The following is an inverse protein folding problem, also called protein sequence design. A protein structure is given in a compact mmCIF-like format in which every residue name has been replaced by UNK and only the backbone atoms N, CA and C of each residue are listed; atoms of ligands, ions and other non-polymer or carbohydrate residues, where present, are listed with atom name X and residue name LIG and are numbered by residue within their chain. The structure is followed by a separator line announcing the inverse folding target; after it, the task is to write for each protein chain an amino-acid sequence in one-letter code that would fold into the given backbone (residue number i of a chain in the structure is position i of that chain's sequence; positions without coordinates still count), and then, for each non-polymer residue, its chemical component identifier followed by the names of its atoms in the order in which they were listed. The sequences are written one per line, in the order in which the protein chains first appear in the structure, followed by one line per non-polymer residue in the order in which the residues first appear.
data_IF_555414496634
#
_entry.id   IF_555414496634
#
_cell.length_a   1.000
_cell.length_b   1.000
_cell.length_c   1.000
_cell.angle_alpha   90.00
_cell.angle_beta   90.00
_cell.angle_gamma   90.00
#
_symmetry.space_group_name_H-M   'P 1'
#
loop_
_entity.id
_entity.type
_entity.pdbx_description
1 polymer ?
#
# COMPACT_ATOMS: atom_id res chain seq x y z
N UNK A 1 24.41 8.33 -9.38
CA UNK A 1 25.68 8.90 -9.18
C UNK A 1 26.66 8.54 -9.34
N UNK A 2 27.22 7.85 -8.43
CA UNK A 2 27.77 6.84 -7.78
C UNK A 2 28.50 6.10 -8.35
N UNK A 3 27.02 5.37 -8.20
CA UNK A 3 27.40 3.85 -9.25
C UNK A 3 27.90 4.27 -11.10
N UNK A 4 27.00 4.98 -11.54
CA UNK A 4 27.25 5.73 -12.82
C UNK A 4 28.91 6.34 -12.84
N UNK A 5 29.19 7.18 -11.95
CA UNK A 5 30.86 6.96 -11.83
C UNK A 5 31.71 6.19 -11.82
N UNK A 6 31.39 5.60 -10.45
CA UNK A 6 32.38 4.06 -10.58
C UNK A 6 32.32 3.20 -11.92
N UNK A 7 30.96 2.79 -12.42
CA UNK A 7 31.19 2.34 -13.98
C UNK A 7 31.88 3.10 -14.88
N UNK A 8 31.73 4.63 -15.13
CA UNK A 8 32.60 5.28 -16.09
C UNK A 8 33.97 5.11 -15.71
N UNK A 9 34.36 4.78 -14.62
CA UNK A 9 35.57 4.55 -13.95
C UNK A 9 36.43 3.25 -14.49
N UNK A 10 35.30 2.47 -14.12
CA UNK A 10 36.06 1.14 -14.58
C UNK A 10 35.82 1.02 -16.08
N UNK A 11 34.83 1.54 -17.05
CA UNK A 11 34.90 1.75 -18.13
C UNK A 11 36.57 2.04 -18.99
N UNK A 12 36.37 3.45 -18.38
CA UNK A 12 38.06 4.31 -18.51
C UNK A 12 39.34 3.54 -18.54
N UNK A 13 39.28 2.80 -17.06
CA UNK A 13 40.57 1.41 -16.83
C UNK A 13 40.69 0.58 -17.89
N UNK A 14 39.53 0.02 -18.35
CA UNK A 14 39.45 -1.03 -19.06
C UNK A 14 40.12 -0.97 -20.38
N UNK A 15 39.10 0.21 -21.21
CA UNK A 15 39.28 -0.04 -22.45
C UNK A 15 40.26 1.03 -23.06
N UNK A 16 41.04 2.32 -22.07
CA UNK A 16 42.55 3.11 -22.25
C UNK A 16 43.37 2.41 -21.47
N UNK A 17 43.25 1.08 -20.86
CA UNK A 17 44.29 0.26 -20.53
C UNK A 17 45.31 1.08 -19.81
N UNK A 18 44.71 1.71 -18.77
CA UNK A 18 45.52 2.76 -17.54
C UNK A 18 46.24 2.15 -17.07
N UNK A 19 46.11 0.44 -16.84
CA UNK A 19 47.24 -0.05 -15.92
C UNK A 19 47.91 -1.27 -17.28
N UNK A 20 48.19 -1.02 -18.55
CA UNK A 20 48.93 -2.00 -18.90
C UNK A 20 50.13 -2.51 -18.46
N UNK A 21 51.09 -1.77 -17.90
CA UNK A 21 51.65 -2.32 -16.98
C UNK A 21 51.79 -2.29 -15.22
N UNK A 22 51.28 -3.19 -14.70
CA UNK A 22 51.44 -2.96 -13.02
C UNK A 22 52.65 -2.07 -12.64
N UNK A 23 52.22 -0.90 -11.81
CA UNK A 23 53.35 -0.24 -11.42
C UNK A 23 53.73 -1.59 -10.61
N UNK A 24 55.28 -1.97 -10.47
CA UNK A 24 55.62 -2.96 -9.58
C UNK A 24 56.29 -1.75 -8.96
N UNK A 25 55.75 -1.64 -7.31
CA UNK A 25 56.27 -1.08 -5.89
C UNK A 25 57.53 -1.60 -6.10
N UNK A 26 58.35 -0.28 -6.28
CA UNK A 26 60.00 -0.44 -6.15
C UNK A 26 60.34 -1.18 -4.44
N UNK A 27 59.10 -1.11 -3.37
CA UNK A 27 59.11 -1.32 -2.33
C UNK A 27 58.73 -2.47 -2.08
N UNK A 28 57.75 -3.32 -3.45
CA UNK A 28 57.08 -4.16 -2.81
C UNK A 28 58.10 -5.90 -3.61
N UNK A 29 59.49 -5.44 -3.11
CA UNK A 29 60.28 -6.94 -2.98
C UNK A 29 60.29 -7.76 -2.09
N UNK A 30 60.15 -8.80 -2.37
CA UNK A 30 60.24 -10.18 -1.86
C UNK A 30 60.70 -10.13 -0.86
N UNK A 31 61.67 -9.99 -0.68
CA UNK A 31 63.00 -9.46 0.22
C UNK A 31 63.01 -9.02 1.35
N UNK A 32 62.16 -7.64 1.44
CA UNK A 32 61.72 -6.34 2.46
C UNK A 32 60.82 -7.18 3.56
N UNK A 33 61.96 -6.69 4.43
CA UNK A 33 61.52 -7.45 5.82
C UNK A 33 60.11 -6.74 6.21
N UNK A 34 58.93 -6.79 6.85
CA UNK A 34 58.24 -5.80 6.97
C UNK A 34 58.91 -4.61 8.12
N UNK A 35 58.07 -3.86 8.16
CA UNK A 35 58.85 -2.23 8.85
C UNK A 35 57.70 -2.21 9.88
N UNK A 36 57.86 -1.53 10.84
CA UNK A 36 56.74 -1.08 12.35
C UNK A 36 56.43 -0.09 11.73
N UNK A 37 55.06 0.20 11.73
CA UNK A 37 54.47 0.83 11.45
C UNK A 37 54.36 2.08 12.84
N UNK A 38 54.70 3.06 13.02
CA UNK A 38 54.58 3.55 14.17
C UNK A 38 53.09 4.72 14.20
N UNK A 39 52.41 4.62 13.06
CA UNK A 39 51.07 5.65 13.63
C UNK A 39 49.93 4.62 13.88
N UNK A 40 49.89 3.07 13.53
CA UNK A 40 48.90 1.99 14.07
C UNK A 40 49.82 1.31 15.17
N UNK A 41 51.35 1.61 15.71
CA UNK A 41 51.94 0.61 16.77
C UNK A 41 51.90 -1.03 16.26
N UNK A 42 51.78 -1.27 14.90
CA UNK A 42 51.49 -2.45 14.83
C UNK A 42 52.11 -2.84 13.46
N UNK A 43 52.69 -4.67 13.35
CA UNK A 43 53.17 -4.86 12.32
C UNK A 43 52.06 -5.31 11.24
N UNK A 44 52.08 -4.44 10.25
CA UNK A 44 51.04 -4.97 9.30
C UNK A 44 51.47 -5.89 8.44
N UNK A 45 52.49 -6.61 8.72
CA UNK A 45 52.95 -7.45 7.55
C UNK A 45 53.99 -7.11 6.06
N UNK A 46 53.91 -7.63 4.67
CA UNK A 46 54.81 -7.44 3.56
C UNK A 46 53.58 -5.99 2.97
N UNK A 47 54.50 -4.68 2.39
CA UNK A 47 53.68 -3.80 1.98
C UNK A 47 52.21 -3.91 1.08
N UNK A 48 52.67 -5.14 0.49
CA UNK A 48 50.85 -5.22 -0.15
C UNK A 48 49.69 -5.49 0.72
N UNK A 49 49.93 -6.23 1.92
CA UNK A 49 49.15 -6.93 2.82
C UNK A 49 48.98 -5.37 3.28
N UNK A 50 50.15 -5.30 4.32
CA UNK A 50 49.89 -3.41 4.75
C UNK A 50 49.37 -2.22 3.83
N UNK A 51 49.22 -1.99 2.95
CA UNK A 51 48.26 -1.41 2.27
C UNK A 51 47.29 -1.48 1.60
N UNK A 52 46.77 -2.97 1.44
CA UNK A 52 45.24 -2.86 1.52
C UNK A 52 44.58 -3.21 2.88
N UNK A 53 45.08 -3.86 3.95
CA UNK A 53 44.90 -3.14 5.50
C UNK A 53 44.32 -1.64 5.62
N UNK A 54 45.31 -1.16 5.08
CA UNK A 54 45.16 0.47 5.07
C UNK A 54 43.95 1.14 4.65
N UNK A 55 44.04 0.96 3.23
CA UNK A 55 43.37 1.17 1.85
C UNK A 55 41.67 0.80 2.56
N UNK A 56 41.85 -0.24 2.67
CA UNK A 56 40.32 -1.02 3.42
C UNK A 56 39.75 -0.15 4.65
N UNK A 57 40.47 0.12 5.70
CA UNK A 57 39.86 0.44 6.85
C UNK A 57 39.51 2.33 6.57
N UNK A 58 40.53 2.53 5.70
CA UNK A 58 40.18 4.21 5.17
C UNK A 58 38.58 3.81 4.21
N UNK A 59 38.46 2.97 3.86
CA UNK A 59 37.50 3.09 3.25
C UNK A 59 36.19 3.05 4.08
N UNK A 60 35.97 2.03 4.81
CA UNK A 60 35.30 1.61 6.20
C UNK A 60 35.01 2.88 6.51
N UNK A 61 36.06 3.49 6.85
CA UNK A 61 35.80 4.52 7.74
C UNK A 61 35.15 5.93 7.03
N UNK A 62 35.40 6.21 5.71
CA UNK A 62 34.97 6.67 4.54
C UNK A 62 33.24 6.95 4.44
N UNK A 63 33.10 5.05 4.35
CA UNK A 63 31.87 5.19 4.28
C UNK A 63 30.69 5.17 5.33
N UNK A 64 31.58 5.05 6.41
CA UNK A 64 30.83 5.01 8.34
C UNK A 64 30.57 6.76 7.81
N UNK A 65 31.68 7.69 8.09
CA UNK A 65 31.47 9.30 8.04
C UNK A 65 30.64 9.56 7.08
N UNK A 66 30.70 8.87 5.63
CA UNK A 66 29.30 9.48 4.76
C UNK A 66 27.94 8.97 5.04
N UNK A 67 28.06 7.90 5.83
CA UNK A 67 26.67 7.34 5.95
C UNK A 67 26.01 8.25 7.54
N UNK A 68 27.17 8.53 8.08
CA UNK A 68 26.71 9.59 9.44
C UNK A 68 26.21 10.89 9.20
N UNK A 69 26.95 11.61 7.91
CA UNK A 69 25.68 12.46 7.06
C UNK A 69 25.14 12.31 6.74
N UNK A 70 24.28 11.08 6.10
CA UNK A 70 23.30 10.87 5.18
C UNK A 70 22.11 10.79 5.76
N UNK A 71 21.16 11.84 5.33
CA UNK A 71 19.75 11.88 5.83
C UNK A 71 18.78 11.06 5.76
N UNK A 72 19.19 10.38 6.96
CA UNK A 72 17.87 9.13 6.95
C UNK A 72 16.95 8.76 6.88
N UNK A 73 16.00 10.45 7.43
CA UNK A 73 14.91 10.48 7.00
C UNK A 73 14.87 10.48 4.98
N UNK A 74 15.49 10.19 4.22
CA UNK A 74 15.45 10.17 2.61
C UNK A 74 15.44 8.70 2.53
N UNK A 75 15.91 7.84 3.47
CA UNK A 75 16.27 6.38 3.43
C UNK A 75 14.87 5.65 3.83
N UNK A 76 14.79 6.31 5.03
CA UNK A 76 12.93 5.92 5.12
C UNK A 76 12.21 6.12 3.93
N UNK A 77 11.96 4.49 3.24
CA UNK A 77 11.05 4.01 2.84
C UNK A 77 9.53 4.76 3.58
N UNK A 78 8.81 5.85 2.79
CA UNK A 78 7.63 6.55 3.43
C UNK A 78 6.52 5.23 3.62
N UNK A 79 6.73 4.25 3.28
CA UNK A 79 5.97 3.81 3.63
C UNK A 79 5.12 3.41 2.31
N UNK A 80 3.93 2.39 2.11
CA UNK A 80 3.00 2.94 0.87
C UNK A 80 2.35 4.00 1.59
N UNK A 81 2.19 5.35 0.90
CA UNK A 81 1.67 6.68 1.15
C UNK A 81 0.08 6.27 1.19
N UNK A 82 -0.68 6.77 2.15
CA UNK A 82 -2.04 6.82 2.43
C UNK A 82 -3.02 7.33 1.40
N UNK A 83 -3.91 6.42 0.57
CA UNK A 83 -4.62 6.50 -0.30
C UNK A 83 -6.38 6.52 -0.41
N UNK A 84 -6.23 6.89 0.47
CA UNK A 84 -7.86 7.14 1.24
C UNK A 84 -8.76 7.25 0.01
N UNK A 85 -9.90 6.44 0.65
CA UNK A 85 -11.13 6.33 0.02
C UNK A 85 -12.51 6.54 -0.19
N UNK A 86 -13.33 6.98 -1.42
CA UNK A 86 -14.55 7.93 -0.78
C UNK A 86 -15.46 7.01 -1.55
N UNK A 87 -16.80 7.40 -1.35
CA UNK A 87 -17.93 6.76 -1.69
C UNK A 87 -17.95 6.52 -3.05
N UNK A 88 -18.90 5.49 -3.93
CA UNK A 88 -18.93 5.46 -5.01
C UNK A 88 -20.11 6.51 -5.39
N UNK A 89 -20.56 6.83 -6.44
CA UNK A 89 -21.47 7.47 -7.03
C UNK A 89 -22.81 7.34 -7.76
N UNK A 90 -23.98 7.32 -7.89
CA UNK A 90 -24.72 6.38 -8.18
C UNK A 90 -25.83 5.96 -7.54
N UNK A 91 -26.67 5.43 -8.41
CA UNK A 91 -27.91 4.72 -7.80
C UNK A 91 -27.51 3.54 -8.37
N UNK A 92 -28.53 3.28 -9.39
CA UNK A 92 -28.66 1.61 -10.28
C UNK A 92 -27.58 1.50 -11.02
N UNK A 93 -26.55 2.27 -11.60
CA UNK A 93 -25.22 2.27 -11.95
C UNK A 93 -24.06 3.19 -11.07
N UNK A 94 -23.29 2.53 -10.60
CA UNK A 94 -22.61 2.70 -9.10
C UNK A 94 -21.01 3.34 -10.42
N UNK A 95 -20.70 4.49 -9.56
CA UNK A 95 -19.26 5.01 -10.45
C UNK A 95 -18.58 4.56 -9.20
N UNK A 96 -17.41 3.56 -9.01
CA UNK A 96 -16.66 3.74 -8.16
C UNK A 96 -15.46 4.20 -8.17
N UNK A 97 -14.87 4.50 -7.79
CA UNK A 97 -13.56 5.84 -8.03
C UNK A 97 -12.81 6.53 -6.87
N UNK A 98 -12.42 5.19 -6.47
CA UNK A 98 -12.21 5.42 -4.97
C UNK A 98 -10.72 5.98 -4.27
N UNK A 99 -9.71 6.34 -5.07
CA UNK A 99 -9.14 7.29 -5.16
C UNK A 99 -8.94 8.62 -5.88
N UNK A 100 -10.25 8.65 -6.61
CA UNK A 100 -10.78 9.86 -7.13
C UNK A 100 -9.11 9.74 -8.66
N UNK A 101 -8.89 8.71 -9.48
CA UNK A 101 -7.30 8.59 -9.84
C UNK A 101 -7.68 8.43 -11.50
N UNK A 102 -9.13 8.54 -11.49
CA UNK A 102 -9.53 8.02 -13.05
C UNK A 102 -9.81 6.41 -13.58
N UNK A 103 -9.25 6.01 -12.80
CA UNK A 103 -9.60 4.59 -12.87
C UNK A 103 -11.00 4.03 -12.64
N UNK A 104 -11.98 3.28 -12.96
CA UNK A 104 -13.21 3.79 -12.48
C UNK A 104 -13.84 2.30 -13.14
N UNK A 105 -14.44 1.85 -12.35
CA UNK A 105 -15.77 1.10 -12.80
C UNK A 105 -17.28 0.81 -12.25
N UNK A 106 -17.55 0.91 -13.32
CA UNK A 106 -19.26 1.36 -13.84
C UNK A 106 -19.86 0.13 -13.37
N UNK A 107 -20.13 -0.08 -12.04
CA UNK A 107 -20.98 -1.34 -11.32
C UNK A 107 -22.19 -1.29 -11.57
N UNK A 108 -22.79 -2.11 -12.09
CA UNK A 108 -24.47 -2.07 -12.71
C UNK A 108 -24.94 -2.81 -11.10
N UNK A 109 -25.22 -2.11 -10.14
CA UNK A 109 -25.89 -2.81 -9.29
C UNK A 109 -27.15 -3.20 -9.17
N UNK A 110 -28.15 -2.58 -9.91
CA UNK A 110 -29.48 -2.81 -10.39
C UNK A 110 -29.68 -4.32 -10.48
N UNK A 111 -28.77 -4.52 -11.62
CA UNK A 111 -28.33 -5.97 -12.46
C UNK A 111 -27.91 -6.50 -11.27
N UNK A 112 -27.25 -6.51 -10.15
CA UNK A 112 -26.53 -7.52 -9.40
C UNK A 112 -27.91 -7.42 -8.63
N UNK A 113 -28.52 -6.76 -7.91
CA UNK A 113 -29.73 -7.10 -7.21
C UNK A 113 -31.05 -7.58 -7.83
N UNK A 114 -31.41 -8.03 -9.10
CA UNK A 114 -32.08 -8.46 -10.22
C UNK A 114 -31.69 -9.60 -9.68
N UNK A 115 -30.38 -9.85 -10.21
CA UNK A 115 -29.96 -10.92 -10.63
C UNK A 115 -29.84 -12.30 -9.22
N UNK A 116 -29.47 -11.67 -8.24
CA UNK A 116 -29.13 -12.45 -7.23
C UNK A 116 -30.37 -12.36 -6.43
N UNK A 117 -32.00 -12.14 -6.45
CA UNK A 117 -32.38 -12.40 -5.94
C UNK A 117 -33.33 -10.79 -5.11
N UNK A 118 -32.96 -9.95 -5.72
CA UNK A 118 -33.75 -8.69 -5.30
C UNK A 118 -33.24 -8.28 -3.99
N UNK A 119 -34.05 -8.11 -3.15
CA UNK A 119 -33.71 -7.55 -1.76
C UNK A 119 -32.83 -8.52 -0.97
N UNK A 120 -33.04 -10.12 -1.39
CA UNK A 120 -32.14 -10.69 -0.19
C UNK A 120 -30.69 -11.00 -0.92
N UNK A 121 -30.81 -10.20 -2.24
CA UNK A 121 -29.36 -9.93 -2.56
C UNK A 121 -28.00 -9.28 -2.30
N UNK A 122 -28.94 -8.31 -1.05
CA UNK A 122 -28.33 -7.29 -0.26
C UNK A 122 -26.80 -8.07 0.92
N UNK A 123 -27.52 -9.12 1.35
CA UNK A 123 -26.39 -9.74 2.86
C UNK A 123 -25.38 -10.59 1.64
N UNK A 124 -25.14 -10.90 0.44
CA UNK A 124 -24.25 -11.36 -0.32
C UNK A 124 -23.18 -10.59 -0.69
N UNK A 125 -23.20 -9.29 -0.69
CA UNK A 125 -22.09 -8.25 -1.06
C UNK A 125 -22.10 -7.48 0.26
N UNK A 126 -22.75 -6.64 0.86
CA UNK A 126 -23.25 -5.98 2.32
C UNK A 126 -22.78 -6.50 3.29
N UNK A 127 -21.87 -7.44 3.66
CA UNK A 127 -21.63 -8.36 4.55
C UNK A 127 -21.42 -7.71 6.38
N UNK A 128 -21.06 -6.65 6.24
CA UNK A 128 -21.27 -5.82 7.88
C UNK A 128 -21.38 -4.53 7.69
N UNK A 129 -22.78 -3.50 8.47
CA UNK A 129 -23.38 -2.47 7.99
C UNK A 129 -22.36 -1.75 9.11
N UNK A 130 -22.31 -0.37 9.06
CA UNK A 130 -22.22 0.62 10.49
C UNK A 130 -23.48 0.67 11.10
N UNK A 131 -23.18 0.68 12.78
CA UNK A 131 -24.31 0.50 13.12
C UNK A 131 -25.32 2.08 13.15
N UNK A 132 -26.91 0.80 13.09
CA UNK A 132 -28.15 1.76 12.47
C UNK A 132 -28.21 2.28 11.08
N UNK A 133 -27.41 1.80 10.26
CA UNK A 133 -27.13 1.76 8.84
C UNK A 133 -27.64 0.59 8.23
N UNK A 134 -28.20 0.40 6.86
CA UNK A 134 -28.52 -0.98 6.07
C UNK A 134 -27.54 -0.24 4.98
N UNK A 135 -26.62 -1.58 4.49
CA UNK A 135 -25.91 -1.50 3.03
C UNK A 135 -25.25 -0.33 2.74
N UNK A 136 -24.45 -0.38 3.99
CA UNK A 136 -23.22 0.11 4.14
C UNK A 136 -22.11 -0.04 3.18
N UNK A 137 -21.63 1.54 3.09
CA UNK A 137 -20.54 1.36 1.18
C UNK A 137 -19.29 0.74 2.15
N UNK A 138 -18.68 -0.13 0.87
CA UNK A 138 -17.16 -0.65 1.21
C UNK A 138 -16.38 0.45 2.20
N UNK A 139 -16.39 1.50 1.31
CA UNK A 139 -15.62 2.66 2.09
C UNK A 139 -15.47 2.99 3.23
N UNK A 140 -16.24 2.84 4.09
CA UNK A 140 -16.89 3.11 5.23
C UNK A 140 -15.82 2.32 6.34
N UNK A 141 -15.85 0.72 6.30
CA UNK A 141 -14.18 0.30 6.52
C UNK A 141 -13.04 -0.11 5.70
N UNK A 142 -13.14 -0.20 4.33
CA UNK A 142 -12.38 -0.48 3.39
C UNK A 142 -11.42 1.04 2.98
N UNK A 143 -11.43 1.72 3.66
CA UNK A 143 -11.24 3.49 3.91
C UNK A 143 -9.83 3.67 3.39
N UNK A 144 -9.20 3.17 2.93
CA UNK A 144 -7.82 3.17 2.24
C UNK A 144 -7.35 2.07 1.00
N UNK A 145 -6.82 2.56 -0.33
CA UNK A 145 -6.87 1.52 -1.63
C UNK A 145 -6.06 0.43 -1.29
N UNK A 146 -4.86 0.44 -0.55
CA UNK A 146 -3.76 -0.41 -0.65
C UNK A 146 -3.44 -1.24 1.01
N UNK A 147 -3.81 -0.95 1.94
CA UNK A 147 -3.35 -0.60 3.40
C UNK A 147 -4.56 -1.16 3.97
N UNK A 148 -4.09 -2.15 5.02
CA UNK A 148 -4.96 -2.62 6.13
C UNK A 148 -5.56 -1.16 6.71
N UNK A 149 -6.66 -1.72 7.48
CA UNK A 149 -7.67 -0.22 8.13
C UNK A 149 -8.42 -1.17 9.07
N UNK A 150 -8.25 -0.45 10.57
CA UNK A 150 -8.61 -0.69 11.40
C UNK A 150 -10.56 -0.28 11.04
N UNK A 151 -11.37 -1.09 10.92
CA UNK A 151 -12.71 -1.04 10.82
C UNK A 151 -13.53 -0.55 11.84
N UNK A 152 -12.54 -1.31 13.07
CA UNK A 152 -13.54 -1.05 14.62
C UNK A 152 -13.54 -0.06 14.85
N UNK A 153 -12.24 0.90 14.29
CA UNK A 153 -12.09 2.77 14.65
C UNK A 153 -11.75 2.81 16.40
N UNK A 154 -10.63 1.57 16.53
CA UNK A 154 -10.73 1.37 18.07
C UNK A 154 -10.22 2.74 19.40
N UNK A 155 -9.54 3.90 18.29
CA UNK A 155 -9.17 4.99 18.77
C UNK A 155 -10.47 5.95 19.09
N UNK A 156 -11.51 6.09 17.75
CA UNK A 156 -13.01 6.71 18.02
C UNK A 156 -13.62 6.34 18.87
N UNK A 157 -13.54 4.32 19.16
CA UNK A 157 -14.27 3.98 20.34
C UNK A 157 -13.79 4.76 21.70
N UNK A 158 -12.51 4.41 21.62
CA UNK A 158 -11.78 4.74 22.92
C UNK A 158 -11.56 6.54 23.38
N UNK A 159 -12.03 7.36 22.18
CA UNK A 159 -11.98 8.69 22.36
C UNK A 159 -12.89 9.07 22.89
N UNK A 160 -12.88 10.18 23.92
CA UNK A 160 -13.79 11.35 24.57
C UNK A 160 -14.34 12.33 23.39
N UNK A 161 -13.91 12.35 22.25
CA UNK A 161 -14.67 13.21 21.06
C UNK A 161 -15.42 11.83 19.81
N UNK A 162 -15.57 10.28 20.70
CA UNK A 162 -15.94 9.68 19.90
C UNK A 162 -16.97 8.93 20.68
N UNK A 163 -17.26 7.45 20.81
CA UNK A 163 -18.00 6.78 22.02
C UNK A 163 -17.95 7.03 23.17
N UNK A 164 -16.48 7.00 24.28
CA UNK A 164 -16.00 7.55 25.20
C UNK A 164 -15.97 6.20 25.99
N UNK A 165 -15.66 5.20 25.38
CA UNK A 165 -15.68 3.88 26.09
C UNK A 165 -14.26 3.66 26.77
N UNK A 166 -14.85 3.25 28.42
CA UNK A 166 -13.81 2.72 28.68
C UNK A 166 -13.12 1.81 28.44
N UNK A 167 -11.87 1.67 28.61
CA UNK A 167 -11.20 0.12 28.38
C UNK A 167 -11.77 -1.29 28.83
N UNK A 168 -12.14 -1.18 30.18
CA UNK A 168 -12.63 -1.73 30.94
C UNK A 168 -14.35 -2.24 30.51
N UNK A 169 -14.91 -1.94 29.22
CA UNK A 169 -16.16 -1.98 28.99
C UNK A 169 -15.81 -3.28 27.47
N UNK A 170 -14.75 -3.25 26.84
CA UNK A 170 -14.33 -4.21 25.89
C UNK A 170 -13.67 -5.12 26.51
N UNK A 171 -12.51 -4.52 27.50
CA UNK A 171 -11.40 -5.18 27.27
C UNK A 171 -11.44 -5.81 29.31
N UNK A 172 -11.59 -7.00 29.64
CA UNK A 172 -11.22 -7.82 31.16
C UNK A 172 -10.13 -7.49 31.84
N UNK A 173 -10.36 -7.13 32.88
CA UNK A 173 -8.69 -6.32 33.52
C UNK A 173 -8.03 -7.57 33.61
N UNK A 174 -8.20 -8.85 33.75
CA UNK A 174 -7.09 -9.85 34.17
C UNK A 174 -6.42 -10.97 32.99
N UNK A 175 -6.91 -9.94 31.47
CA UNK A 175 -7.01 -10.32 30.49
C UNK A 175 -5.78 -9.76 29.52
N UNK A 176 -4.58 -9.97 28.53
CA UNK A 176 -3.96 -8.95 27.66
C UNK A 176 -4.96 -8.79 26.92
N UNK A 177 -4.89 -7.06 26.77
CA UNK A 177 -5.79 -6.28 25.73
C UNK A 177 -5.64 -7.07 24.25
N UNK A 178 -6.19 -7.40 23.50
CA UNK A 178 -6.19 -8.08 22.62
C UNK A 178 -7.40 -8.26 21.53
N UNK A 179 -7.28 -8.33 20.37
CA UNK A 179 -9.11 -8.23 19.76
C UNK A 179 -9.74 -9.99 19.61
N UNK A 180 -8.82 -11.20 20.49
CA UNK A 180 -9.31 -12.15 20.54
C UNK A 180 -10.04 -12.34 22.15
N UNK A 181 -9.74 -10.90 22.82
CA UNK A 181 -10.05 -11.34 24.75
C UNK A 181 -11.15 -10.45 24.88
N UNK A 182 -11.17 -9.09 23.38
CA UNK A 182 -11.65 -8.39 23.40
C UNK A 182 -13.62 -8.61 23.40
N UNK A 183 -14.85 -8.07 24.01
CA UNK A 183 -15.95 -7.93 23.78
C UNK A 183 -16.11 -8.34 22.28
N UNK A 184 -17.28 -9.12 22.08
CA UNK A 184 -17.65 -9.33 20.39
C UNK A 184 -18.34 -7.91 20.24
N UNK A 185 -18.01 -7.70 18.94
CA UNK A 185 -19.06 -5.95 18.68
C UNK A 185 -20.80 -6.67 18.72
N UNK A 186 -21.09 -7.83 18.75
CA UNK A 186 -22.80 -8.29 18.72
C UNK A 186 -23.09 -8.10 20.09
N UNK A 187 -22.28 -7.87 20.98
CA UNK A 187 -22.85 -7.54 22.26
C UNK A 187 -23.37 -6.11 22.68
N UNK A 188 -23.21 -5.19 21.84
CA UNK A 188 -23.39 -3.83 21.43
C UNK A 188 -24.22 -3.42 20.34
N UNK A 189 -23.65 -3.81 19.04
CA UNK A 189 -24.05 -3.86 17.86
C UNK A 189 -25.06 -5.17 17.24
N UNK A 190 -26.57 -4.95 17.16
CA UNK A 190 -27.14 -5.96 16.60
C UNK A 190 -27.73 -6.58 15.76
N UNK A 191 -27.37 -4.90 14.94
CA UNK A 191 -27.58 -4.93 13.45
C UNK A 191 -26.53 -5.00 12.51
N UNK A 192 -24.93 -5.32 13.03
CA UNK A 192 -24.30 -5.43 12.71
C UNK A 192 -23.81 -6.21 11.17
N UNK A 193 -24.18 -7.19 11.52
CA UNK A 193 -23.76 -8.54 10.19
C UNK A 193 -25.36 -8.25 9.74
N UNK A 194 -25.75 -8.74 8.83
CA UNK A 194 -27.22 -8.89 8.34
C UNK A 194 -27.18 -10.46 8.13
N UNK A 195 -28.90 -10.38 8.19
CA UNK A 195 -28.93 -11.86 8.17
C UNK A 195 -28.58 -12.55 7.00
N UNK A 196 -27.61 -14.00 6.21
CA UNK A 196 -27.38 -14.65 5.31
C UNK A 196 -26.30 -13.63 4.64
N UNK A 197 -25.86 -13.31 5.55
CA UNK A 197 -24.52 -12.95 4.96
C UNK A 197 -23.32 -13.79 4.84
N UNK A 198 -22.62 -13.85 3.72
CA UNK A 198 -22.21 -15.17 3.08
C UNK A 198 -20.70 -14.75 2.88
N UNK A 199 -19.73 -13.32 3.27
CA UNK A 199 -18.37 -12.94 3.49
C UNK A 199 -18.75 -13.17 5.52
N UNK A 200 -17.66 -13.87 5.83
CA UNK A 200 -17.70 -13.71 7.48
C UNK A 200 -16.66 -12.82 7.52
N UNK A 201 -16.69 -12.21 8.83
CA UNK A 201 -15.67 -11.07 9.34
C UNK A 201 -15.27 -11.62 10.44
N UNK A 202 -13.74 -12.34 10.24
CA UNK A 202 -12.64 -13.15 11.35
C UNK A 202 -12.45 -11.88 12.38
N UNK A 203 -11.56 -11.21 11.52
CA UNK A 203 -11.08 -9.85 12.44
C UNK A 203 -11.72 -8.49 12.05
N UNK A 204 -11.46 -7.17 12.76
CA UNK A 204 -11.92 -6.06 12.89
C UNK A 204 -10.56 -5.30 11.75
N UNK A 205 -9.35 -5.93 10.92
CA UNK A 205 -8.57 -5.36 9.99
C UNK A 205 -9.48 -5.53 9.27
N UNK A 206 -9.87 -4.62 8.66
CA UNK A 206 -9.90 -4.57 6.98
C UNK A 206 -8.85 -4.86 5.65
N UNK A 207 -8.57 -5.50 4.84
CA UNK A 207 -8.00 -4.88 4.04
C UNK A 207 -7.98 -3.98 2.95
N UNK A 208 -7.37 -3.67 2.41
CA UNK A 208 -7.00 -2.47 1.54
C UNK A 208 -8.34 -2.73 0.52
N UNK A 209 -8.98 -1.55 -0.02
CA UNK A 209 -10.13 -1.78 -0.92
C UNK A 209 -9.87 -2.24 -1.85
N UNK A 210 -8.90 -2.15 -2.81
CA UNK A 210 -8.62 -3.02 -3.99
C UNK A 210 -8.73 -4.24 -2.96
N UNK A 211 -8.22 -5.08 -2.17
CA UNK A 211 -8.45 -6.36 -1.93
C UNK A 211 -9.61 -7.15 -1.57
N UNK A 212 -9.92 -6.18 -1.06
CA UNK A 212 -11.77 -6.24 -0.53
C UNK A 212 -12.42 -6.60 -1.58
N UNK A 213 -12.47 -5.51 -2.81
CA UNK A 213 -12.95 -5.51 -4.00
C UNK A 213 -12.97 -6.63 -4.82
N UNK A 214 -11.61 -6.70 -5.08
CA UNK A 214 -10.84 -7.86 -5.77
C UNK A 214 -11.94 -9.86 -5.30
N UNK A 215 -11.09 -9.59 -3.72
CA UNK A 215 -11.47 -10.85 -3.21
C UNK A 215 -12.90 -10.65 -3.01
N UNK A 216 -14.02 -10.02 -3.36
CA UNK A 216 -15.45 -10.16 -2.97
C UNK A 216 -15.76 -10.53 -4.63
N UNK A 217 -15.89 -9.62 -5.39
CA UNK A 217 -16.36 -9.62 -6.97
C UNK A 217 -15.64 -10.22 -8.12
N UNK A 218 -14.24 -10.69 -7.90
CA UNK A 218 -13.35 -11.90 -8.54
C UNK A 218 -13.50 -12.96 -8.40
N UNK A 219 -13.61 -13.17 -7.02
CA UNK A 219 -14.25 -14.43 -6.37
C UNK A 219 -15.54 -14.52 -7.53
N UNK A 220 -16.93 -14.72 -6.64
CA UNK A 220 -18.09 -14.91 -7.43
C UNK A 220 -17.88 -14.65 -8.76
N UNK A 221 -17.91 -13.53 -9.71
CA UNK A 221 -17.52 -13.66 -11.09
C UNK A 221 -16.64 -14.62 -11.29
N UNK A 222 -15.66 -15.63 -10.95
CA UNK A 222 -14.84 -17.01 -11.18
C UNK A 222 -15.98 -18.11 -10.97
N UNK A 223 -16.97 -18.08 -10.51
CA UNK A 223 -17.81 -19.17 -10.21
C UNK A 223 -18.92 -18.85 -11.19
N UNK A 224 -19.37 -17.41 -11.20
CA UNK A 224 -20.27 -17.43 -12.33
C UNK A 224 -19.64 -17.29 -13.88
N UNK A 225 -18.72 -17.23 -13.82
CA UNK A 225 -18.11 -17.67 -15.39
C UNK A 225 -18.02 -19.10 -15.90
N UNK A 226 -17.95 -20.15 -15.11
CA UNK A 226 -18.46 -21.46 -15.52
C UNK A 226 -19.76 -21.68 -15.45
N UNK A 227 -19.81 -21.43 -14.43
CA UNK A 227 -21.62 -21.40 -14.73
C UNK A 227 -22.18 -21.23 -15.79
N UNK A 228 -21.78 -19.48 -16.05
CA UNK A 228 -22.76 -19.26 -17.11
C UNK A 228 -21.95 -19.25 -18.58
N UNK A 229 -20.85 -20.20 -18.57
CA UNK A 229 -20.20 -20.80 -20.01
C UNK A 229 -19.89 -19.10 -19.91
N UNK A 230 -19.32 -18.06 -19.03
CA UNK A 230 -18.41 -16.43 -19.72
C UNK A 230 -17.28 -16.98 -19.09
N UNK A 231 -16.11 -16.91 -19.56
CA UNK A 231 -14.86 -17.50 -19.19
C UNK A 231 -14.09 -16.21 -18.89
N UNK A 232 -14.76 -15.17 -19.81
CA UNK A 232 -14.20 -13.33 -19.66
C UNK A 232 -14.57 -13.15 -18.08
N UNK A 233 -15.76 -13.34 -17.53
CA UNK A 233 -16.43 -12.48 -16.67
C UNK A 233 -15.59 -12.22 -15.58
N UNK A 234 -14.33 -13.22 -15.40
CA UNK A 234 -13.81 -12.15 -13.67
C UNK A 234 -12.46 -12.08 -14.53
N UNK A 235 -12.32 -10.95 -15.88
CA UNK A 235 -10.78 -10.45 -16.47
C UNK A 235 -11.50 -8.94 -16.09
N UNK A 236 -10.16 -8.52 -15.80
CA UNK A 236 -9.88 -6.94 -15.54
C UNK A 236 -10.73 -5.93 -16.41
N UNK A 237 -10.86 -6.43 -17.37
CA UNK A 237 -11.41 -5.58 -18.97
C UNK A 237 -13.18 -5.77 -18.53
N UNK A 238 -13.65 -6.22 -18.35
CA UNK A 238 -14.76 -6.79 -17.64
C UNK A 238 -15.42 -5.53 -16.85
N UNK A 239 -14.91 -5.07 -15.44
CA UNK A 239 -14.98 -4.43 -15.05
C UNK A 239 -14.29 -2.73 -14.83
N UNK A 240 -12.93 -2.83 -15.43
CA UNK A 240 -12.17 -1.65 -15.85
C UNK A 240 -12.12 -1.44 -17.38
N UNK A 241 -13.28 -0.35 -17.71
CA UNK A 241 -13.27 -0.13 -19.36
C UNK A 241 -12.84 1.06 -19.72
N UNK A 242 -11.65 0.96 -20.21
CA UNK A 242 -10.78 2.20 -20.53
C UNK A 242 -11.81 3.03 -21.41
N UNK A 243 -12.69 2.86 -22.47
CA UNK A 243 -13.32 3.25 -23.01
C UNK A 243 -14.57 4.42 -22.12
N UNK A 244 -15.07 3.61 -21.27
CA UNK A 244 -16.04 4.27 -20.01
C UNK A 244 -15.44 4.70 -19.23
N UNK A 245 -14.19 4.65 -19.06
CA UNK A 245 -13.63 5.61 -18.25
C UNK A 245 -13.27 6.71 -18.68
N UNK A 246 -12.68 7.16 -20.17
CA UNK A 246 -11.93 8.41 -20.73
C UNK A 246 -13.93 8.87 -21.48
N UNK A 247 -14.71 8.29 -21.33
CA UNK A 247 -15.45 9.01 -21.64
C UNK A 247 -16.30 9.99 -20.41
N UNK A 248 -16.74 9.28 -19.19
CA UNK A 248 -17.02 9.71 -18.19
C UNK A 248 -16.21 10.69 -17.68
N UNK A 249 -14.96 10.65 -17.87
CA UNK A 249 -13.68 11.51 -17.78
C UNK A 249 -13.90 12.77 -18.43
N UNK A 250 -13.99 12.67 -19.63
CA UNK A 250 -14.31 13.45 -21.08
C UNK A 250 -15.69 14.65 -20.10
N UNK A 251 -16.87 13.46 -19.62
CA UNK A 251 -17.87 14.62 -19.70
C UNK A 251 -17.09 15.14 -18.29
N UNK A 252 -16.81 14.46 -17.08
CA UNK A 252 -16.54 15.89 -16.18
C UNK A 252 -15.85 16.68 -16.46
N UNK A 253 -14.75 16.53 -17.28
CA UNK A 253 -13.82 17.79 -17.74
C UNK A 253 -14.57 18.95 -18.43
N UNK A 254 -15.70 18.22 -19.44
CA UNK A 254 -16.38 19.05 -20.09
C UNK A 254 -17.65 20.10 -19.63
N UNK A 255 -17.87 19.61 -18.15
CA UNK A 255 -19.03 20.09 -17.19
C UNK A 255 -17.54 21.09 -16.49
N UNK A 256 -16.76 20.92 -16.18
CA UNK A 256 -15.55 21.88 -15.61
C UNK A 256 -15.02 22.94 -16.21
N UNK A 257 -14.96 23.06 -17.68
CA UNK A 257 -14.59 23.74 -18.30
C UNK A 257 -15.39 25.34 -18.57
N UNK A 258 -14.69 26.40 -18.21
CA UNK A 258 -15.63 27.39 -18.15
C UNK A 258 -15.50 27.86 -16.79
N UNK A 259 -15.86 27.67 -15.83
CA UNK A 259 -15.47 27.79 -14.50
C UNK A 259 -14.22 27.32 -13.86
N UNK A 260 -13.30 28.47 -13.97
CA UNK A 260 -11.75 28.58 -13.23
C UNK A 260 -12.37 29.16 -11.75
N UNK A 261 -12.73 27.87 -11.06
CA UNK A 261 -12.94 28.08 -9.53
C UNK A 261 -11.54 27.69 -9.17
N UNK A 262 -10.63 28.51 -8.27
CA UNK A 262 -9.64 28.39 -7.71
C UNK A 262 -9.90 27.42 -6.32
N UNK A 263 -11.11 27.08 -6.17
CA UNK A 263 -11.30 25.99 -5.63
C UNK A 263 -11.41 24.28 -5.82
N UNK A 264 -10.87 22.92 -5.63
CA UNK A 264 -11.54 21.98 -5.88
C UNK A 264 -13.43 21.80 -5.71
N UNK A 265 -13.57 22.08 -7.02
CA UNK A 265 -15.30 21.96 -7.35
C UNK A 265 -15.49 20.43 -7.31
N UNK A 266 -16.27 20.16 -6.60
CA UNK A 266 -16.50 18.54 -6.68
C UNK A 266 -18.05 18.52 -7.74
N UNK A 267 -17.54 17.55 -8.13
CA UNK A 267 -18.96 17.11 -9.05
C UNK A 267 -20.40 16.91 -8.68
N UNK A 268 -21.60 17.97 -8.23
CA UNK A 268 -22.70 17.62 -7.75
C UNK A 268 -23.29 16.90 -8.87
N UNK A 269 -23.77 15.91 -8.09
CA UNK A 269 -24.95 15.43 -9.76
C UNK A 269 -26.13 15.51 -8.75
N UNK A 270 -27.56 15.64 -9.82
CA UNK A 270 -28.41 15.98 -9.71
C UNK A 270 -29.34 14.91 -9.79
N UNK A 271 -29.58 14.51 -8.59
CA UNK A 271 -30.71 13.34 -8.49
C UNK A 271 -31.86 13.41 -9.71
N UNK A 272 -31.62 12.27 -10.43
CA UNK A 272 -32.73 12.20 -11.85
C UNK A 272 -33.16 10.97 -11.41
#
# INVERSE_FOLDING_TARGET
VVSAAALAFLFAVEHFKVWKKMPIDPEAKVEKLPEFDRASNTWLGRPEVAARIKYSLAFVLAVAVGLMFWPFDRLESQGIQDTPVVKARGGEKLIINGNRNFDLVLFKHKIHEDTLGGQESCAKCHHMNIPGDKESGCWQCHSDMNKYMDAFRHDWHASPSGANLGCVKCHEPDQPKMASTASECKECHKDLIPPGATIRVEDYIAPGYVDAMHGSCVECHKEKAVALNKPKLPQCTTCHDQEVSDSVNQAIAAKHQGKQSTWVTMPEIEEN
#
